data_IF_769430048941
#
_entry.id   IF_769430048941
#
_cell.length_a   1.000
_cell.length_b   1.000
_cell.length_c   1.000
_cell.angle_alpha   90.00
_cell.angle_beta   90.00
_cell.angle_gamma   90.00
#
_symmetry.space_group_name_H-M   'P 1'
#
loop_
_entity.id
_entity.type
_entity.pdbx_description
1 polymer ?
#
# COMPACT_ATOMS: atom_id res chain seq x y z
N UNK A 1 -28.59 9.56 8.50
CA UNK A 1 -28.50 8.27 9.05
C UNK A 1 -28.93 7.10 7.44
N UNK A 2 -28.15 7.02 6.44
CA UNK A 2 -28.55 5.93 5.10
C UNK A 2 -27.51 5.21 5.43
N UNK A 3 -27.86 4.21 5.59
CA UNK A 3 -26.80 2.98 6.53
C UNK A 3 -25.63 2.97 4.85
N UNK A 4 -24.65 2.52 5.39
CA UNK A 4 -23.50 2.93 3.89
C UNK A 4 -23.07 1.44 3.60
N UNK A 5 -24.06 0.54 3.80
CA UNK A 5 -23.25 -0.94 3.70
C UNK A 5 -23.90 -1.57 2.06
N UNK A 6 -24.76 -1.27 0.96
CA UNK A 6 -24.71 -1.38 -0.17
C UNK A 6 -24.44 -0.42 -1.23
N UNK A 7 -22.94 -0.53 -1.11
CA UNK A 7 -22.22 -0.49 -2.00
C UNK A 7 -22.19 -1.77 -3.12
N UNK A 8 -22.58 -1.88 -4.25
CA UNK A 8 -21.68 -2.78 -4.77
C UNK A 8 -20.79 -2.97 -5.32
N UNK A 9 -20.17 -4.49 -4.90
CA UNK A 9 -18.80 -4.78 -4.50
C UNK A 9 -17.77 -5.32 -6.02
N UNK A 10 -19.05 -5.47 -6.86
CA UNK A 10 -18.71 -5.75 -8.10
C UNK A 10 -18.34 -4.53 -9.11
N UNK A 11 -18.80 -3.05 -8.62
CA UNK A 11 -18.03 -1.89 -8.98
C UNK A 11 -16.88 -1.28 -8.40
N UNK A 12 -16.91 -1.94 -6.95
CA UNK A 12 -15.97 -1.21 -6.22
C UNK A 12 -14.32 -1.54 -6.63
N UNK A 13 -13.88 -0.22 -6.78
CA UNK A 13 -12.13 0.07 -7.08
C UNK A 13 -12.34 -0.26 -8.93
N UNK A 14 -13.56 -0.92 -9.66
CA UNK A 14 -13.30 -0.87 -10.78
C UNK A 14 -12.52 0.28 -12.23
N UNK A 15 -12.73 1.45 -11.61
CA UNK A 15 -11.67 2.86 -11.98
C UNK A 15 -10.29 2.99 -11.58
N UNK A 16 -9.99 1.95 -10.50
CA UNK A 16 -8.63 2.11 -10.00
C UNK A 16 -8.63 2.89 -8.88
N UNK A 17 -9.44 3.25 -8.34
CA UNK A 17 -9.81 4.14 -7.30
C UNK A 17 -9.81 3.57 -6.11
N UNK A 18 -9.08 3.84 -4.89
CA UNK A 18 -9.13 3.02 -3.33
C UNK A 18 -8.90 4.21 -1.93
N UNK A 19 -9.78 3.81 -1.05
CA UNK A 19 -9.24 4.61 0.22
C UNK A 19 -8.18 3.75 0.70
N UNK A 20 -7.47 4.54 1.58
CA UNK A 20 -6.48 4.04 2.28
C UNK A 20 -6.19 4.58 3.57
N UNK A 21 -6.76 3.48 3.80
CA UNK A 21 -6.40 4.26 6.19
C UNK A 21 -4.68 3.92 6.36
N UNK A 22 -4.08 5.22 6.57
CA UNK A 22 -2.23 5.10 6.69
C UNK A 22 -2.29 4.79 7.92
N UNK A 23 -1.22 3.56 8.25
CA UNK A 23 -0.49 3.34 9.60
C UNK A 23 0.54 3.66 10.17
N UNK A 24 1.10 3.95 8.86
CA UNK A 24 2.44 3.84 8.92
C UNK A 24 3.15 5.74 8.33
N UNK A 25 3.14 6.67 8.48
CA UNK A 25 3.60 7.88 7.96
C UNK A 25 4.91 7.45 7.26
N UNK A 26 5.17 8.44 5.75
CA UNK A 26 6.46 8.25 5.05
C UNK A 26 7.66 9.09 5.90
N UNK A 27 8.36 8.32 6.51
CA UNK A 27 10.19 8.37 6.93
C UNK A 27 9.94 7.78 8.38
N UNK A 28 8.44 7.17 8.71
CA UNK A 28 8.39 6.58 9.98
C UNK A 28 9.05 5.53 10.29
N UNK A 29 10.17 4.61 11.17
CA UNK A 29 10.33 3.44 11.32
C UNK A 29 9.81 2.42 12.42
N UNK A 30 8.72 3.77 12.96
CA UNK A 30 7.30 2.98 13.49
C UNK A 30 6.55 2.55 12.77
N UNK A 31 6.17 0.79 12.80
CA UNK A 31 5.27 -0.13 13.04
C UNK A 31 4.35 0.49 13.54
N UNK A 32 3.15 0.96 13.02
CA UNK A 32 1.75 0.77 13.53
C UNK A 32 1.07 0.26 13.00
N UNK A 33 -0.15 -0.30 13.39
CA UNK A 33 -1.39 -1.50 13.43
C UNK A 33 -2.55 -0.83 13.62
N UNK A 34 -3.71 -0.73 12.53
CA UNK A 34 -4.89 -0.73 12.87
C UNK A 34 -5.40 -2.07 13.87
N UNK A 35 -6.50 -1.81 14.93
CA UNK A 35 -7.40 -3.46 15.30
C UNK A 35 -8.20 -3.31 14.32
N UNK A 36 -9.18 -4.28 14.76
CA UNK A 36 -10.97 -4.21 13.93
C UNK A 36 -11.56 -3.25 13.97
N UNK A 37 -11.47 -2.57 15.37
CA UNK A 37 -12.07 -1.38 15.76
C UNK A 37 -11.93 0.04 15.52
N UNK A 38 -10.47 -0.04 14.60
CA UNK A 38 -10.08 1.18 14.37
C UNK A 38 -9.12 2.01 15.09
N UNK A 39 -8.40 1.84 16.06
CA UNK A 39 -7.72 1.87 17.06
C UNK A 39 -5.91 1.52 16.84
N UNK A 40 -5.39 2.73 16.43
CA UNK A 40 -4.35 2.78 16.23
C UNK A 40 -3.35 2.31 17.17
N UNK A 41 -2.24 0.87 16.81
CA UNK A 41 -1.95 0.17 18.24
C UNK A 41 -0.01 0.64 17.33
N UNK A 42 0.69 0.88 18.25
CA UNK A 42 1.92 0.87 18.19
C UNK A 42 2.66 -1.15 18.53
N UNK A 43 2.83 -1.48 17.33
CA UNK A 43 3.60 -2.60 16.94
C UNK A 43 4.33 -3.09 17.33
N UNK A 44 5.76 -2.29 16.28
CA UNK A 44 7.30 -2.29 16.55
C UNK A 44 8.36 -0.97 16.23
N UNK A 45 9.52 -1.62 16.14
CA UNK A 45 10.36 -0.46 15.52
C UNK A 45 11.01 -1.00 14.81
N UNK A 46 10.70 -0.88 12.86
CA UNK A 46 11.75 -1.94 12.22
C UNK A 46 12.94 -1.88 12.62
N UNK A 47 13.70 -2.54 11.76
CA UNK A 47 14.84 -3.51 12.19
C UNK A 47 16.43 -2.30 11.21
N UNK A 48 15.54 -1.87 10.29
CA UNK A 48 16.70 -1.70 9.62
C UNK A 48 16.56 0.37 9.51
N UNK A 49 17.55 0.89 9.15
CA UNK A 49 17.63 2.41 9.07
C UNK A 49 16.80 3.17 8.52
N UNK A 50 16.24 2.49 7.23
CA UNK A 50 15.41 3.35 6.25
C UNK A 50 13.90 3.08 7.19
N UNK A 51 13.32 4.72 6.65
CA UNK A 51 11.81 4.33 6.66
C UNK A 51 11.12 4.21 5.85
N UNK A 52 9.56 3.94 6.35
CA UNK A 52 8.57 3.99 4.57
C UNK A 52 8.88 4.96 3.81
N UNK A 53 9.00 4.52 2.74
CA UNK A 53 9.29 6.35 1.54
C UNK A 53 7.86 6.73 1.02
N UNK A 54 6.65 6.18 1.11
CA UNK A 54 5.52 6.88 1.40
C UNK A 54 4.44 6.90 2.55
N UNK A 55 3.26 7.12 2.50
CA UNK A 55 2.48 6.48 3.75
C UNK A 55 2.42 5.46 3.33
N UNK A 56 2.01 4.28 4.34
CA UNK A 56 2.03 3.04 4.05
C UNK A 56 0.40 3.09 5.11
N UNK A 57 -0.49 1.84 4.44
CA UNK A 57 -1.36 0.99 5.33
C UNK A 57 -1.90 0.08 4.70
N UNK A 58 -3.47 -0.04 4.93
CA UNK A 58 -4.35 -0.99 4.17
C UNK A 58 -5.56 -0.35 3.86
N UNK A 59 -5.85 -0.69 2.12
CA UNK A 59 -7.01 -0.60 1.77
C UNK A 59 -8.51 -1.06 2.16
N UNK A 60 -9.71 -0.22 2.21
CA UNK A 60 -11.22 -0.54 2.79
C UNK A 60 -11.56 -0.89 1.61
N UNK A 61 -11.85 -2.68 1.66
CA UNK A 61 -12.63 -3.33 1.38
C UNK A 61 -12.44 -4.09 0.15
N UNK A 62 -10.94 -4.48 0.39
CA UNK A 62 -10.53 -5.21 -0.62
C UNK A 62 -9.07 -6.31 0.74
N UNK A 63 -9.44 -7.70 0.54
CA UNK A 63 -8.56 -8.84 0.80
C UNK A 63 -7.58 -8.97 -0.02
N UNK A 64 -6.31 -9.04 1.03
CA UNK A 64 -4.92 -9.51 0.51
C UNK A 64 -4.73 -11.31 0.24
N UNK A 65 -3.81 -12.02 0.19
CA UNK A 65 -3.56 -12.87 -0.76
C UNK A 65 -3.11 -13.89 0.69
N UNK A 66 -3.08 -13.17 2.00
CA UNK A 66 -2.46 -13.80 3.17
C UNK A 66 -4.03 -13.62 4.47
N UNK A 67 -4.93 -13.17 3.11
CA UNK A 67 -6.12 -12.88 4.52
C UNK A 67 -6.32 -11.99 5.68
N UNK A 68 -5.37 -10.86 5.35
CA UNK A 68 -5.65 -9.52 5.87
C UNK A 68 -6.28 -8.68 4.82
N UNK A 69 -6.52 -7.06 5.24
CA UNK A 69 -6.56 -6.34 4.21
C UNK A 69 -5.39 -5.83 3.18
N UNK A 70 -5.47 -5.82 2.13
CA UNK A 70 -4.87 -5.62 0.98
C UNK A 70 -3.96 -4.51 1.25
N UNK A 71 -2.20 -4.35 1.26
CA UNK A 71 -1.58 -3.21 1.53
C UNK A 71 -1.77 -1.99 0.42
N UNK A 72 -0.96 -1.27 0.76
CA UNK A 72 -0.71 -0.22 0.14
C UNK A 72 0.30 1.17 0.43
N UNK A 73 0.95 1.13 -0.46
CA UNK A 73 1.69 2.36 -0.44
C UNK A 73 1.76 3.88 -1.16
N UNK A 74 1.60 4.71 -0.56
CA UNK A 74 0.92 5.40 -0.88
C UNK A 74 2.25 7.06 -1.18
N UNK A 75 2.38 7.43 -2.43
CA UNK A 75 3.20 8.08 -2.66
C UNK A 75 2.92 9.63 -2.36
N UNK A 76 3.18 9.94 -1.31
CA UNK A 76 3.26 11.55 -1.00
C UNK A 76 4.41 11.93 -0.56
N UNK A 77 4.51 13.42 -0.68
CA UNK A 77 5.49 14.25 -0.50
C UNK A 77 5.66 14.73 0.70
N UNK A 78 4.56 15.13 1.63
CA UNK A 78 4.33 15.35 2.95
C UNK A 78 3.88 14.21 3.82
N UNK A 79 4.11 13.46 4.55
CA UNK A 79 3.76 12.56 5.98
C UNK A 79 2.37 12.97 6.06
N UNK A 80 1.82 12.25 6.28
CA UNK A 80 0.28 12.64 7.27
C UNK A 80 0.59 11.79 8.66
N UNK A 81 -0.64 11.22 8.89
CA UNK A 81 -0.62 10.65 10.30
C UNK A 81 -1.19 9.17 10.55
N UNK A 82 -1.20 8.72 11.23
CA UNK A 82 -1.77 6.95 11.47
C UNK A 82 -3.43 7.12 11.68
N UNK A 83 -4.08 6.78 10.97
CA UNK A 83 -5.66 6.59 11.11
C UNK A 83 -6.18 7.44 9.65
N UNK A 84 -5.58 8.26 9.01
CA UNK A 84 -5.81 9.15 8.18
C UNK A 84 -6.54 7.96 7.01
N UNK A 85 -7.46 8.64 6.48
CA UNK A 85 -8.01 8.19 5.48
C UNK A 85 -7.94 9.13 3.97
N UNK A 86 -7.06 8.52 2.62
CA UNK A 86 -6.52 8.84 1.37
C UNK A 86 -7.23 8.63 0.61
N UNK A 87 -7.83 9.30 -0.24
CA UNK A 87 -8.56 8.63 -1.57
C UNK A 87 -7.50 8.68 -2.56
N UNK A 88 -7.11 7.57 -3.06
CA UNK A 88 -6.29 6.95 -3.65
C UNK A 88 -6.63 6.58 -5.23
N UNK A 89 -5.54 6.84 -6.30
CA UNK A 89 -5.88 6.18 -7.42
C UNK A 89 -4.21 5.17 -7.59
N UNK A 90 -4.63 3.98 -7.68
CA UNK A 90 -3.73 3.11 -8.03
C UNK A 90 -3.13 3.09 -9.41
N UNK A 91 -1.73 3.06 -9.12
CA UNK A 91 -0.89 3.44 -10.10
C UNK A 91 0.09 1.71 -10.88
N UNK A 92 0.63 0.98 -9.60
CA UNK A 92 0.80 -0.55 -9.64
C UNK A 92 1.24 -0.99 -8.91
N UNK A 93 1.73 -2.23 -8.90
CA UNK A 93 2.12 -2.93 -7.58
C UNK A 93 3.03 -3.44 -7.68
N UNK A 94 3.77 -3.83 -6.38
CA UNK A 94 4.94 -4.99 -6.16
C UNK A 94 4.22 -6.95 -5.74
N UNK A 95 4.75 -7.64 -6.30
CA UNK A 95 3.79 -8.92 -5.97
C UNK A 95 5.40 -9.82 -4.76
N UNK A 96 5.25 -9.61 -3.72
CA UNK A 96 6.51 -9.96 -2.86
C UNK A 96 6.33 -11.31 -2.36
N UNK A 97 7.10 -12.30 -1.89
CA UNK A 97 7.24 -13.47 -0.91
C UNK A 97 7.57 -13.06 -0.14
N UNK A 98 6.77 -13.34 1.00
CA UNK A 98 7.15 -13.50 2.14
C UNK A 98 6.99 -15.18 3.12
N UNK A 99 8.29 -15.03 3.25
CA UNK A 99 8.10 -17.02 3.52
C UNK A 99 7.91 -17.68 2.80
N UNK A 100 6.71 -18.13 3.07
CA UNK A 100 6.12 -19.05 1.74
C UNK A 100 4.44 -18.39 1.51
N UNK A 101 4.06 -17.74 1.62
CA UNK A 101 3.32 -16.27 1.53
C UNK A 101 3.25 -15.53 0.42
N UNK A 102 2.49 -15.54 -0.68
CA UNK A 102 2.74 -14.23 -1.80
C UNK A 102 1.52 -12.95 -1.33
N UNK A 103 2.33 -12.20 -0.87
CA UNK A 103 1.39 -10.87 -0.32
C UNK A 103 1.50 -9.55 -1.99
N UNK A 104 1.03 -9.23 -1.79
CA UNK A 104 0.30 -7.68 -3.56
C UNK A 104 0.63 -6.45 -2.37
N UNK A 105 1.76 -5.80 -2.37
CA UNK A 105 1.82 -4.40 -2.06
C UNK A 105 0.79 -3.14 -3.45
N UNK A 106 0.14 -2.45 -3.26
CA UNK A 106 -0.60 -1.59 -4.39
C UNK A 106 0.66 -0.29 -4.23
N UNK A 107 0.84 0.10 -5.32
CA UNK A 107 1.35 1.87 -5.12
C UNK A 107 0.18 2.96 -5.80
N UNK A 108 0.08 3.80 -5.39
CA UNK A 108 -1.13 4.61 -5.57
C UNK A 108 -0.47 6.27 -4.71
N UNK A 109 -1.26 7.06 -5.96
CA UNK A 109 -0.93 8.36 -5.50
C UNK A 109 -2.33 9.10 -5.03
N UNK A 110 -2.48 10.26 -4.20
CA UNK A 110 -3.56 10.68 -3.50
C UNK A 110 -4.38 11.30 -4.57
N UNK A 111 -5.76 11.12 -5.13
CA UNK A 111 -6.75 11.57 -5.73
C UNK A 111 -6.32 13.22 -6.04
N UNK A 112 -6.57 13.90 -4.57
CA UNK A 112 -6.62 15.17 -4.20
C UNK A 112 -5.27 16.11 -4.46
N UNK A 113 -4.21 15.50 -4.71
CA UNK A 113 -2.91 16.11 -4.80
C UNK A 113 -2.50 16.23 -6.30
N UNK A 114 -2.92 17.27 -6.94
CA UNK A 114 -2.58 17.96 -8.41
C UNK A 114 -0.63 17.13 -8.71
N UNK A 115 0.11 17.52 -8.02
CA UNK A 115 1.38 17.39 -7.96
C UNK A 115 1.60 15.91 -8.43
N UNK A 116 0.66 14.93 -8.10
CA UNK A 116 0.94 13.47 -8.95
C UNK A 116 0.03 12.82 -9.97
N UNK A 117 -0.55 14.23 -10.59
CA UNK A 117 -0.99 13.99 -11.80
C UNK A 117 -0.62 13.45 -12.79
N UNK A 118 0.58 14.03 -13.06
CA UNK A 118 1.23 13.20 -14.00
C UNK A 118 1.94 11.88 -13.93
N UNK A 119 1.37 10.94 -12.99
CA UNK A 119 2.18 10.02 -12.45
C UNK A 119 0.91 8.95 -12.61
N UNK A 120 0.95 8.44 -13.90
CA UNK A 120 -0.31 7.50 -14.18
C UNK A 120 -0.30 5.71 -14.30
N UNK A 121 1.36 5.22 -14.16
CA UNK A 121 1.63 3.93 -14.61
C UNK A 121 2.78 3.88 -13.60
N UNK A 122 3.26 2.56 -12.89
CA UNK A 122 4.14 2.67 -12.28
C UNK A 122 5.45 2.25 -12.92
N UNK A 123 5.17 1.37 -13.92
CA UNK A 123 6.20 0.94 -15.06
C UNK A 123 7.18 2.23 -15.73
N UNK A 124 6.14 3.45 -15.60
CA UNK A 124 6.52 4.84 -16.54
C UNK A 124 7.48 5.50 -15.61
N UNK A 125 7.46 5.29 -14.13
CA UNK A 125 8.51 6.00 -13.25
C UNK A 125 9.82 5.19 -13.64
N UNK A 126 10.99 6.30 -13.03
CA UNK A 126 12.29 6.16 -13.39
C UNK A 126 12.83 4.84 -12.81
N UNK A 127 13.23 3.95 -13.73
CA UNK A 127 14.27 2.87 -13.00
C UNK A 127 14.83 2.79 -11.54
N UNK A 128 15.83 4.02 -11.26
CA UNK A 128 15.96 3.98 -10.40
C UNK A 128 15.36 4.14 -9.05
N UNK A 129 14.36 4.71 -9.23
CA UNK A 129 12.88 4.70 -8.05
C UNK A 129 12.46 3.66 -7.90
N UNK A 130 12.05 2.69 -8.81
CA UNK A 130 11.70 1.06 -8.60
C UNK A 130 12.57 0.42 -8.39
N UNK A 131 14.46 0.24 -8.37
CA UNK A 131 15.18 -0.32 -8.19
C UNK A 131 14.71 -0.16 -6.51
N UNK A 132 15.05 1.50 -6.04
CA UNK A 132 14.62 1.74 -4.45
C UNK A 132 14.25 1.47 -4.15
N UNK A 133 12.68 1.28 -4.51
CA UNK A 133 11.42 0.77 -3.83
C UNK A 133 11.06 -0.54 -3.79
N UNK A 134 12.32 -1.39 -4.38
CA UNK A 134 11.88 -2.82 -4.49
C UNK A 134 13.38 -3.39 -3.35
N UNK A 135 14.69 -2.25 -3.17
CA UNK A 135 14.98 -2.83 -2.31
C UNK A 135 14.25 -1.78 -0.76
N UNK A 136 13.80 -1.04 -0.74
CA UNK A 136 13.23 -0.86 0.45
C UNK A 136 12.42 -2.11 0.91
N UNK A 137 11.10 -2.84 -0.23
CA UNK A 137 10.40 -3.79 0.41
C UNK A 137 11.37 -5.21 0.27
N UNK A 138 12.59 -5.42 -0.18
CA UNK A 138 13.70 -6.32 0.13
C UNK A 138 14.19 -6.27 2.06
N UNK A 139 14.40 -5.20 1.91
CA UNK A 139 15.26 -4.53 3.47
C UNK A 139 13.97 -4.08 4.36
N UNK A 140 12.93 -3.72 4.40
CA UNK A 140 12.00 -3.42 5.54
C UNK A 140 11.64 -4.61 6.65
N UNK A 141 12.37 -5.68 6.43
CA UNK A 141 11.60 -6.54 7.20
C UNK A 141 12.82 -7.87 7.77
N UNK A 142 14.27 -6.63 7.17
CA UNK A 142 15.64 -7.44 7.51
C UNK A 142 15.77 -8.65 8.72
N UNK A 143 15.62 -7.91 9.98
CA UNK A 143 15.40 -8.36 11.22
C UNK A 143 14.38 -9.04 11.83
N UNK A 144 13.37 -9.66 11.00
CA UNK A 144 12.34 -10.17 11.15
C UNK A 144 12.53 -11.93 10.96
N UNK A 145 11.95 -12.80 11.58
CA UNK A 145 11.82 -13.89 11.30
C UNK A 145 11.65 -14.88 9.87
N UNK A 146 10.98 -13.79 9.06
CA UNK A 146 10.45 -13.86 7.44
C UNK A 146 11.41 -13.15 6.40
N UNK A 147 11.83 -13.90 5.66
CA UNK A 147 12.88 -13.48 4.25
C UNK A 147 11.55 -12.63 3.41
N UNK A 148 12.07 -11.76 2.82
CA UNK A 148 11.20 -11.08 1.66
C UNK A 148 11.75 -11.35 0.29
N UNK A 149 11.31 -11.86 -0.69
CA UNK A 149 11.67 -11.70 -2.32
C UNK A 149 10.88 -10.94 -2.92
N UNK A 150 11.21 -10.39 -3.49
CA UNK A 150 10.38 -8.71 -4.39
C UNK A 150 10.42 -9.94 -5.88
N UNK A 151 9.10 -10.56 -6.64
CA UNK A 151 9.15 -11.54 -7.46
C UNK A 151 8.71 -10.76 -8.82
N UNK A 152 7.66 -9.77 -8.90
CA UNK A 152 7.27 -8.88 -9.75
C UNK A 152 6.94 -7.39 -9.73
N UNK A 153 6.85 -7.16 -10.59
CA UNK A 153 6.32 -5.40 -10.51
C UNK A 153 5.49 -4.99 -11.55
N UNK A 154 4.18 -4.75 -11.66
CA UNK A 154 3.00 -4.32 -11.99
C UNK A 154 2.77 -3.29 -12.03
N UNK A 155 2.43 -2.83 -13.48
CA UNK A 155 1.50 -1.59 -14.29
C UNK A 155 0.14 -1.48 -13.76
N UNK A 156 -0.57 -0.19 -13.69
CA UNK A 156 -1.82 0.13 -13.50
C UNK A 156 -2.42 -1.17 -13.10
N UNK A 157 -2.81 -1.49 -14.71
CA UNK A 157 -3.48 -2.15 -15.33
C UNK A 157 -3.52 -3.50 -14.94
N UNK A 158 -2.56 -4.51 -13.72
CA UNK A 158 -2.62 -5.60 -13.45
C UNK A 158 -2.65 -5.60 -12.20
N UNK A 159 -2.48 -4.51 -11.45
CA UNK A 159 -2.52 -3.73 -10.20
C UNK A 159 -3.89 -3.87 -9.57
N UNK A 160 -4.77 -3.21 -10.49
CA UNK A 160 -5.87 -2.80 -10.75
C UNK A 160 -7.13 -4.09 -10.36
N UNK A 161 -6.69 -4.91 -11.45
CA UNK A 161 -7.27 -6.07 -11.67
C UNK A 161 -7.34 -7.15 -10.32
N UNK A 162 -6.01 -6.74 -9.49
CA UNK A 162 -5.60 -7.06 -8.26
C UNK A 162 -6.57 -6.77 -7.10
N UNK A 163 -6.30 -5.57 -7.03
CA UNK A 163 -7.34 -4.68 -6.36
C UNK A 163 -9.17 -5.08 -6.28
N UNK A 164 -9.57 -5.20 -7.98
CA UNK A 164 -10.83 -5.93 -8.23
C UNK A 164 -11.04 -7.25 -7.94
N UNK A 165 -9.97 -8.10 -7.81
CA UNK A 165 -10.37 -9.30 -7.31
C UNK A 165 -9.70 -9.87 -5.43
N UNK A 166 -9.63 -8.71 -5.07
CA UNK A 166 -9.84 -8.62 -3.23
C UNK A 166 -10.56 -8.29 -2.74
#
# INVERSE_FOLDING_TARGET
>A
MTDSNDLDRSELHADGRCDVVVEIPRGSRNKYEASDDGEIWFDRRLGGPAGFPGDYGYVIGADGEDGDALDALVLIDEATFPGVHVRCRVIGSYLLRVGDVDETKLIAVPEADHHADHITDLLEMPEAFLEELGAFFHAYRMLESKSVEVLERHGRDAAVRTLVDA
#
